data_IF_539086464549
#
_entry.id   IF_539086464549
#
_cell.length_a   1.000
_cell.length_b   1.000
_cell.length_c   1.000
_cell.angle_alpha   90.00
_cell.angle_beta   90.00
_cell.angle_gamma   90.00
#
_symmetry.space_group_name_H-M   'P 1'
#
loop_
_entity.id
_entity.type
_entity.pdbx_description
1 polymer ?
#
# COMPACT_ATOMS: atom_id res chain seq x y z
N UNK A 1 -24.42 11.46 14.02
CA UNK A 1 -22.98 10.38 14.10
C UNK A 1 -23.47 10.91 12.41
N UNK A 2 -22.79 11.32 11.59
CA UNK A 2 -22.97 10.65 9.80
C UNK A 2 -22.11 9.23 9.79
N UNK A 3 -23.28 8.17 8.85
CA UNK A 3 -22.15 6.97 8.72
C UNK A 3 -22.22 6.85 7.32
N UNK A 4 -20.79 6.56 7.30
CA UNK A 4 -19.99 6.38 6.22
C UNK A 4 -20.46 4.55 5.51
N UNK A 5 -19.64 4.80 4.24
CA UNK A 5 -19.70 3.07 3.17
C UNK A 5 -18.35 2.91 3.52
N UNK A 6 -17.99 1.78 3.79
CA UNK A 6 -16.58 1.29 3.54
C UNK A 6 -15.82 1.78 2.64
N UNK A 7 -16.12 1.70 1.50
CA UNK A 7 -15.33 2.27 0.13
C UNK A 7 -15.55 3.99 0.02
N UNK A 8 -16.52 4.51 0.79
CA UNK A 8 -16.40 5.54 0.88
C UNK A 8 -15.01 6.29 1.85
N UNK A 9 -15.31 5.38 3.16
CA UNK A 9 -14.30 5.77 4.00
C UNK A 9 -12.23 5.61 3.70
N UNK A 10 -12.53 4.49 2.74
CA UNK A 10 -11.63 4.02 1.84
C UNK A 10 -11.04 5.56 1.08
N UNK A 11 -11.98 6.09 0.05
CA UNK A 11 -11.77 7.16 -0.34
C UNK A 11 -11.11 8.48 0.54
N UNK A 12 -11.84 8.61 1.27
CA UNK A 12 -11.34 9.89 2.09
C UNK A 12 -10.53 9.61 2.96
N UNK A 13 -9.42 8.58 3.22
CA UNK A 13 -8.46 8.44 3.93
C UNK A 13 -7.36 8.49 2.64
N UNK A 14 -7.29 7.75 1.97
CA UNK A 14 -6.72 8.37 0.10
C UNK A 14 -6.69 9.38 0.22
N UNK A 15 -7.62 10.54 -0.55
CA UNK A 15 -7.83 11.22 -0.72
C UNK A 15 -7.11 12.41 0.49
N UNK A 16 -7.31 12.49 1.78
CA UNK A 16 -6.40 13.23 2.46
C UNK A 16 -4.97 13.00 2.55
N UNK A 17 -4.60 11.47 2.65
CA UNK A 17 -3.11 11.91 2.09
C UNK A 17 -2.02 12.45 0.90
N UNK A 18 -3.20 12.21 0.14
CA UNK A 18 -3.12 12.76 -1.50
C UNK A 18 -3.01 14.35 -1.73
N UNK A 19 -3.38 14.97 -0.76
CA UNK A 19 -3.61 16.31 -0.54
C UNK A 19 -2.88 16.57 0.17
N UNK A 20 -1.76 15.97 1.02
CA UNK A 20 -0.63 16.47 1.48
C UNK A 20 0.73 15.80 0.75
N UNK A 21 0.17 15.00 -0.42
CA UNK A 21 1.47 14.72 -1.07
C UNK A 21 2.37 13.90 -1.09
N UNK A 22 1.30 12.69 -0.44
CA UNK A 22 1.57 11.58 -0.91
C UNK A 22 1.02 10.82 -2.02
N UNK A 23 1.53 9.50 -2.26
CA UNK A 23 1.03 9.11 -3.90
C UNK A 23 0.56 7.66 -3.42
N UNK A 24 -0.83 7.99 -4.20
CA UNK A 24 -2.19 6.97 -3.73
C UNK A 24 -1.51 5.65 -4.80
N UNK A 25 -1.21 4.76 -4.40
CA UNK A 25 -0.74 3.50 -4.84
C UNK A 25 -1.71 2.68 -5.13
N UNK A 26 -1.74 1.88 -5.98
CA UNK A 26 -2.87 0.47 -5.88
C UNK A 26 -2.32 -0.17 -5.07
N UNK A 27 -3.22 -0.80 -4.60
CA UNK A 27 -3.18 -2.35 -4.26
C UNK A 27 -1.84 -3.29 -4.72
N UNK A 28 -0.87 -3.64 -3.82
CA UNK A 28 -0.25 -5.33 -4.18
C UNK A 28 -0.80 -6.02 -4.30
N UNK A 29 -0.37 -7.57 -5.47
CA UNK A 29 -0.55 -8.70 -5.31
C UNK A 29 -0.67 -9.18 -4.13
N UNK A 30 -1.69 -9.86 -3.25
CA UNK A 30 -2.16 -11.01 -2.30
C UNK A 30 -0.78 -11.84 -1.77
N UNK A 31 -0.32 -12.57 -3.18
CA UNK A 31 0.91 -13.35 -3.40
C UNK A 31 2.24 -12.61 -3.34
N UNK A 32 3.09 -12.63 -2.92
CA UNK A 32 4.56 -11.97 -2.81
C UNK A 32 5.22 -12.54 -3.86
N UNK A 33 5.57 -11.61 -4.78
CA UNK A 33 6.56 -11.45 -5.88
C UNK A 33 7.96 -11.63 -5.02
N UNK A 34 9.22 -11.89 -5.49
CA UNK A 34 10.17 -12.15 -4.51
C UNK A 34 10.78 -12.15 -3.44
N UNK A 35 9.38 -12.69 -2.97
CA UNK A 35 9.85 -12.84 -1.23
C UNK A 35 9.55 -14.19 -0.69
N UNK A 36 10.37 -15.63 -1.01
CA UNK A 36 9.88 -16.83 -1.09
C UNK A 36 9.60 -17.04 0.74
N UNK A 37 10.01 -16.12 1.46
CA UNK A 37 9.39 -16.47 3.33
C UNK A 37 8.04 -16.31 3.37
N UNK A 38 7.39 -15.24 2.51
CA UNK A 38 6.08 -14.95 2.72
C UNK A 38 5.40 -15.41 1.96
N UNK A 39 3.97 -16.13 2.69
CA UNK A 39 3.17 -16.46 1.87
C UNK A 39 2.23 -15.72 1.23
N UNK A 40 1.28 -14.88 2.31
CA UNK A 40 0.83 -14.06 1.41
C UNK A 40 1.08 -12.46 2.49
N UNK A 41 0.71 -11.19 1.27
CA UNK A 41 0.84 -10.17 1.87
C UNK A 41 -0.14 -9.76 3.20
N UNK A 42 0.70 -9.66 4.41
CA UNK A 42 -0.44 -9.28 5.48
C UNK A 42 -0.08 -8.00 6.06
N UNK A 43 0.46 -6.73 5.15
CA UNK A 43 0.47 -5.01 5.63
C UNK A 43 0.92 -4.65 4.15
N UNK A 44 0.29 -3.38 4.24
CA UNK A 44 0.47 -2.64 3.56
C UNK A 44 2.07 -1.85 3.28
N UNK A 45 2.98 -2.18 4.09
CA UNK A 45 4.90 -2.45 3.88
C UNK A 45 5.34 -3.42 4.10
N UNK A 46 4.58 -4.28 3.44
CA UNK A 46 5.23 -5.70 3.13
C UNK A 46 6.19 -5.61 1.56
N UNK A 47 5.18 -5.08 0.70
CA UNK A 47 5.47 -4.52 -0.47
C UNK A 47 7.15 -3.66 -0.83
N UNK A 48 6.73 -2.63 0.50
CA UNK A 48 7.99 -1.56 0.52
C UNK A 48 8.99 -1.74 0.84
N UNK A 49 9.33 -3.03 1.45
CA UNK A 49 10.73 -3.36 2.06
C UNK A 49 11.68 -2.77 1.60
N UNK A 50 12.18 -3.07 0.07
CA UNK A 50 12.83 -2.64 -0.52
C UNK A 50 13.46 -1.09 -0.53
N UNK A 51 12.05 0.02 -0.54
CA UNK A 51 12.42 1.10 0.07
C UNK A 51 12.84 1.35 1.19
N UNK A 52 12.42 0.84 2.05
CA UNK A 52 12.40 1.11 3.54
C UNK A 52 14.23 0.79 3.67
N UNK A 53 14.57 -0.40 3.42
CA UNK A 53 15.93 -1.04 3.70
C UNK A 53 17.30 -0.41 2.65
N UNK A 54 16.80 0.59 1.59
CA UNK A 54 17.61 1.38 0.32
C UNK A 54 18.01 0.36 -0.20
N UNK A 55 17.65 -1.05 -0.99
CA UNK A 55 17.84 -1.94 -1.84
C UNK A 55 17.36 -1.96 -3.01
N UNK A 56 16.32 -0.98 -3.39
CA UNK A 56 15.40 -0.76 -4.61
C UNK A 56 14.27 0.01 -4.73
N UNK A 57 13.73 0.46 -5.85
CA UNK A 57 12.62 1.25 -5.66
C UNK A 57 11.90 0.40 -6.22
N UNK A 58 10.81 -0.07 -5.95
CA UNK A 58 9.42 -1.14 -5.97
C UNK A 58 8.32 -0.65 -7.35
N UNK A 59 8.69 0.66 -7.68
CA UNK A 59 8.17 0.98 -9.15
C UNK A 59 8.44 0.24 -10.06
N UNK A 60 9.76 -0.59 -9.95
CA UNK A 60 10.52 -1.40 -11.40
C UNK A 60 10.12 -3.04 -11.15
N UNK A 61 9.20 -3.35 -10.35
CA UNK A 61 8.76 -4.73 -10.42
C UNK A 61 7.00 -4.67 -10.74
#
# INVERSE_FOLDING_TARGET
MEKYGVNELRRMFLEFFESKGHLAMKSFSLVPHNDNSLLLINSGMAPLKTIFYRTGDPAEE
#
